data_IF_334129992641
#
_entry.id   IF_334129992641
#
_cell.length_a   1.000
_cell.length_b   1.000
_cell.length_c   1.000
_cell.angle_alpha   90.00
_cell.angle_beta   90.00
_cell.angle_gamma   90.00
#
_symmetry.space_group_name_H-M   'P 1'
#
loop_
_entity.id
_entity.type
_entity.pdbx_description
1 polymer ?
#
# COMPACT_ATOMS: atom_id res chain seq x y z
N UNK A 1 -38.74 66.51 -29.36
CA UNK A 1 -38.02 65.41 -30.53
C UNK A 1 -36.17 64.75 -29.65
N UNK A 2 -36.16 65.27 -28.07
CA UNK A 2 -35.47 65.71 -27.95
C UNK A 2 -35.25 63.94 -26.96
N UNK A 3 -36.38 63.62 -26.14
CA UNK A 3 -36.50 62.52 -25.60
C UNK A 3 -36.67 61.31 -26.50
N UNK A 4 -37.12 61.21 -27.60
CA UNK A 4 -37.05 60.35 -28.46
C UNK A 4 -35.89 59.70 -28.95
N UNK A 5 -34.50 60.79 -29.11
CA UNK A 5 -33.58 60.49 -29.78
C UNK A 5 -33.05 60.28 -27.98
N UNK A 6 -33.07 60.58 -26.62
CA UNK A 6 -32.24 60.04 -25.94
C UNK A 6 -32.58 58.10 -25.78
N UNK A 7 -34.45 58.40 -25.92
CA UNK A 7 -34.43 57.01 -25.66
C UNK A 7 -33.82 55.59 -26.86
N UNK A 8 -33.89 56.21 -28.28
CA UNK A 8 -33.01 55.33 -28.83
C UNK A 8 -31.61 55.26 -28.76
N UNK A 9 -30.79 56.05 -28.27
CA UNK A 9 -29.51 55.94 -27.58
C UNK A 9 -29.54 54.95 -26.57
N UNK A 10 -30.28 54.83 -25.55
CA UNK A 10 -30.21 54.29 -24.27
C UNK A 10 -30.63 52.63 -24.74
N UNK A 11 -31.28 52.50 -25.84
CA UNK A 11 -31.69 50.99 -26.29
C UNK A 11 -30.57 50.92 -26.94
N UNK A 12 -30.02 51.24 -27.63
CA UNK A 12 -28.81 51.32 -28.31
C UNK A 12 -27.81 50.58 -27.48
N UNK A 13 -27.73 51.31 -26.86
CA UNK A 13 -26.70 51.03 -25.48
C UNK A 13 -26.50 50.05 -24.98
N UNK A 14 -27.69 49.37 -24.42
CA UNK A 14 -28.51 48.43 -23.97
C UNK A 14 -28.65 47.36 -24.66
N UNK A 15 -28.78 46.96 -25.81
CA UNK A 15 -28.23 46.44 -26.51
C UNK A 15 -27.26 46.05 -26.78
N UNK A 16 -25.70 46.77 -26.98
CA UNK A 16 -24.43 46.63 -26.69
C UNK A 16 -23.87 45.94 -25.56
N UNK A 17 -24.77 46.43 -24.53
CA UNK A 17 -24.48 45.18 -23.11
C UNK A 17 -24.60 43.91 -23.50
N UNK A 18 -25.95 44.10 -24.23
CA UNK A 18 -26.60 42.71 -23.60
C UNK A 18 -26.00 41.16 -25.16
N UNK A 19 -25.91 41.73 -26.00
CA UNK A 19 -24.46 41.59 -26.88
C UNK A 19 -23.32 40.69 -26.07
N UNK A 20 -22.52 42.02 -25.51
CA UNK A 20 -21.70 42.02 -25.10
C UNK A 20 -21.61 40.75 -23.72
N UNK A 21 -22.76 40.58 -22.85
CA UNK A 21 -23.04 39.76 -22.24
C UNK A 21 -22.99 38.19 -22.76
N UNK A 22 -24.21 38.07 -23.30
CA UNK A 22 -24.10 36.63 -24.71
C UNK A 22 -22.56 36.21 -24.81
N UNK A 23 -21.90 36.85 -25.23
CA UNK A 23 -20.36 36.49 -26.01
C UNK A 23 -19.66 35.80 -24.49
N UNK A 24 -19.89 36.93 -23.34
CA UNK A 24 -19.13 36.66 -22.17
C UNK A 24 -19.59 34.86 -21.73
N UNK A 25 -20.91 34.84 -21.56
CA UNK A 25 -21.61 33.64 -21.57
C UNK A 25 -21.28 32.50 -22.47
N UNK A 26 -21.48 32.73 -23.54
CA UNK A 26 -20.66 31.88 -24.40
C UNK A 26 -18.96 31.35 -24.11
N UNK A 27 -18.35 32.07 -23.80
CA UNK A 27 -17.14 32.13 -23.06
C UNK A 27 -16.50 31.38 -22.07
N UNK A 28 -17.61 31.50 -21.19
CA UNK A 28 -17.95 31.04 -19.72
C UNK A 28 -18.42 29.88 -19.62
N UNK A 29 -19.09 29.11 -20.52
CA UNK A 29 -19.54 28.01 -21.05
C UNK A 29 -18.47 27.13 -21.44
N UNK A 30 -17.90 27.19 -22.50
CA UNK A 30 -16.54 26.96 -23.48
C UNK A 30 -15.49 26.76 -22.50
N UNK A 31 -15.13 27.43 -21.24
CA UNK A 31 -13.86 27.30 -20.25
C UNK A 31 -14.68 26.63 -19.17
N UNK A 32 -15.83 26.29 -18.55
CA UNK A 32 -16.52 25.16 -18.21
C UNK A 32 -16.61 24.20 -18.43
N UNK A 33 -17.02 23.85 -20.25
CA UNK A 33 -17.10 22.48 -20.56
C UNK A 33 -15.73 21.95 -20.74
N UNK A 34 -13.90 22.96 -21.20
CA UNK A 34 -13.17 22.63 -21.19
C UNK A 34 -12.70 21.85 -19.27
N UNK A 35 -12.96 23.17 -18.49
CA UNK A 35 -12.20 22.33 -17.04
C UNK A 35 -13.05 21.50 -16.75
N UNK A 36 -14.09 20.87 -17.32
CA UNK A 36 -15.29 19.86 -16.37
C UNK A 36 -14.54 18.49 -17.30
N UNK A 37 -14.24 18.49 -18.78
CA UNK A 37 -13.06 17.81 -19.35
C UNK A 37 -12.11 17.51 -18.50
N UNK A 38 -11.31 18.31 -18.23
CA UNK A 38 -9.75 17.93 -17.57
C UNK A 38 -9.82 17.27 -16.23
N UNK A 39 -11.19 17.94 -15.49
CA UNK A 39 -11.36 17.29 -14.01
C UNK A 39 -11.55 15.51 -14.29
N UNK A 40 -12.37 15.16 -15.50
CA UNK A 40 -12.54 13.91 -15.53
C UNK A 40 -11.79 13.43 -15.71
N UNK A 41 -10.45 13.75 -16.88
CA UNK A 41 -9.50 12.89 -17.19
C UNK A 41 -8.74 12.88 -16.02
N UNK A 42 -8.56 13.66 -14.70
CA UNK A 42 -7.43 14.06 -13.79
C UNK A 42 -7.76 13.24 -12.65
N UNK A 43 -9.07 12.71 -12.26
CA UNK A 43 -10.16 12.17 -11.39
C UNK A 43 -9.74 10.58 -11.80
N UNK A 44 -10.15 10.16 -13.15
CA UNK A 44 -9.53 9.01 -13.32
C UNK A 44 -8.06 8.68 -13.66
N UNK A 45 -7.28 9.46 -13.86
CA UNK A 45 -5.92 9.15 -13.70
C UNK A 45 -5.87 8.64 -11.77
N UNK A 46 -6.34 9.73 -10.94
CA UNK A 46 -6.08 9.80 -9.60
C UNK A 46 -6.56 8.45 -9.42
N UNK A 47 -7.60 7.98 -9.49
CA UNK A 47 -7.98 6.46 -9.43
C UNK A 47 -7.38 5.58 -9.75
N UNK A 48 -6.50 5.36 -11.24
CA UNK A 48 -5.70 4.37 -11.22
C UNK A 48 -4.75 4.47 -10.39
N UNK A 49 -4.27 5.59 -10.34
CA UNK A 49 -2.81 5.46 -9.40
C UNK A 49 -2.73 5.29 -8.13
N UNK A 50 -4.29 5.67 -7.41
CA UNK A 50 -4.70 4.92 -6.38
C UNK A 50 -4.68 3.54 -5.76
N UNK A 51 -5.05 3.24 -7.00
CA UNK A 51 -5.39 2.01 -6.93
C UNK A 51 -4.15 0.53 -7.01
N UNK A 52 -3.09 1.78 -7.87
CA UNK A 52 -1.59 0.91 -7.97
C UNK A 52 -1.12 1.29 -6.61
N UNK A 53 -1.04 1.94 -6.10
CA UNK A 53 -0.37 2.91 -4.92
C UNK A 53 -0.72 1.95 -4.08
N UNK A 54 -2.21 1.56 -3.54
CA UNK A 54 -3.02 0.50 -2.85
C UNK A 54 -2.45 -1.17 -3.00
N UNK A 55 -2.27 -1.54 -4.21
CA UNK A 55 -1.47 -2.52 -4.68
C UNK A 55 0.06 -2.70 -4.35
N UNK A 56 0.98 -2.04 -4.24
CA UNK A 56 1.53 -2.14 -4.02
C UNK A 56 2.21 -1.93 -2.78
N UNK A 57 1.28 -1.14 -1.82
CA UNK A 57 1.49 -1.23 -0.43
C UNK A 57 1.22 -2.34 0.42
N UNK A 58 -0.05 -2.98 -0.06
CA UNK A 58 -0.11 -4.34 -0.14
C UNK A 58 0.70 -4.99 -0.33
N UNK A 59 1.65 -4.93 -0.84
CA UNK A 59 2.68 -5.96 -1.39
C UNK A 59 3.97 -5.43 -0.10
N UNK A 60 4.44 -4.58 0.24
CA UNK A 60 5.09 -4.26 1.09
C UNK A 60 5.34 -4.21 2.34
N UNK A 61 3.81 -4.58 3.03
CA UNK A 61 3.08 -4.70 4.16
C UNK A 61 3.47 -5.89 4.47
N UNK A 62 3.32 -7.10 3.50
CA UNK A 62 3.62 -8.44 3.28
C UNK A 62 4.83 -8.49 3.91
N UNK A 63 5.36 -9.87 4.99
CA UNK A 63 6.72 -10.00 5.29
C UNK A 63 6.59 -11.37 5.64
N UNK A 64 7.40 -12.47 5.96
CA UNK A 64 7.84 -13.54 6.15
C UNK A 64 6.60 -14.22 7.28
N UNK A 65 6.51 -13.29 8.20
CA UNK A 65 5.40 -13.54 9.09
C UNK A 65 4.26 -13.46 8.79
N UNK A 66 3.48 -12.80 7.85
CA UNK A 66 2.21 -12.42 7.55
C UNK A 66 1.71 -13.13 6.13
N UNK A 67 2.64 -13.47 5.14
CA UNK A 67 2.53 -14.10 4.32
C UNK A 67 1.90 -15.20 4.27
N UNK A 68 1.59 -16.11 4.93
CA UNK A 68 1.41 -17.62 5.10
C UNK A 68 1.83 -18.21 4.12
N UNK A 69 3.29 -17.95 3.47
CA UNK A 69 4.20 -18.95 2.69
C UNK A 69 5.13 -20.02 3.29
N UNK A 70 4.57 -20.98 3.04
CA UNK A 70 5.75 -22.00 3.70
C UNK A 70 7.19 -21.17 3.60
N UNK A 71 7.89 -22.03 4.21
CA UNK A 71 9.51 -21.83 4.49
C UNK A 71 10.23 -21.88 3.52
N UNK A 72 9.75 -23.21 2.81
CA UNK A 72 10.51 -23.34 1.54
C UNK A 72 9.70 -22.40 0.59
N UNK A 73 9.08 -21.82 0.17
CA UNK A 73 8.40 -20.67 -0.77
C UNK A 73 8.38 -19.44 -0.61
N UNK A 74 8.98 -19.02 0.83
CA UNK A 74 9.30 -17.60 1.22
C UNK A 74 9.86 -17.03 0.25
N UNK A 75 9.27 -15.78 0.02
CA UNK A 75 9.98 -15.09 -0.70
C UNK A 75 11.09 -14.08 -0.08
N UNK A 76 10.27 -13.62 1.28
CA UNK A 76 10.85 -12.41 2.05
C UNK A 76 12.53 -12.36 2.60
N UNK A 77 13.08 -11.24 2.24
CA UNK A 77 14.22 -11.46 2.40
C UNK A 77 14.68 -12.14 4.33
N UNK A 78 15.14 -13.14 4.63
CA UNK A 78 15.69 -13.44 5.85
C UNK A 78 16.37 -12.56 6.28
N UNK A 79 16.22 -12.30 7.30
CA UNK A 79 17.50 -11.63 8.44
C UNK A 79 18.51 -12.45 8.69
N UNK A 80 19.47 -12.10 8.51
CA UNK A 80 20.72 -12.99 8.58
C UNK A 80 21.39 -12.70 9.93
N UNK A 81 21.96 -13.70 11.06
CA UNK A 81 22.24 -13.26 12.01
C UNK A 81 23.35 -12.04 12.13
N UNK A 82 23.32 -11.02 12.29
CA UNK A 82 24.66 -10.47 12.56
C UNK A 82 25.61 -10.20 13.68
N UNK A 83 25.65 -11.61 14.47
CA UNK A 83 26.57 -12.60 15.43
C UNK A 83 27.45 -13.01 15.00
N UNK A 84 28.43 -12.42 15.59
CA UNK A 84 29.89 -13.10 14.86
C UNK A 84 30.21 -14.53 15.42
N UNK A 85 30.92 -15.31 14.24
CA UNK A 85 30.85 -16.56 14.49
C UNK A 85 32.01 -16.82 15.43
N UNK A 86 31.61 -17.57 16.90
CA UNK A 86 32.04 -17.63 18.10
C UNK A 86 33.32 -18.63 17.82
N UNK A 87 33.58 -19.03 16.85
CA UNK A 87 34.41 -20.00 16.48
C UNK A 87 34.46 -21.77 17.44
N UNK A 88 34.05 -21.41 18.64
CA UNK A 88 33.72 -22.37 19.46
C UNK A 88 32.96 -23.75 18.31
N UNK A 89 33.36 -25.11 18.69
CA UNK A 89 32.99 -25.96 18.06
C UNK A 89 31.24 -26.58 18.59
N UNK A 90 30.34 -26.92 17.84
CA UNK A 90 29.04 -27.51 18.44
C UNK A 90 29.20 -28.37 19.28
N UNK A 91 28.36 -28.42 20.08
CA UNK A 91 28.18 -29.38 21.27
C UNK A 91 29.45 -28.96 22.68
N UNK A 92 29.19 -29.69 23.60
CA UNK A 92 30.18 -29.11 25.10
C UNK A 92 31.14 -28.59 24.66
N UNK A 93 31.45 -27.73 25.24
CA UNK A 93 33.17 -27.14 24.85
C UNK A 93 33.98 -27.90 25.96
N UNK A 94 35.38 -27.82 25.64
CA UNK A 94 36.27 -28.34 26.49
C UNK A 94 36.80 -28.35 27.32
N UNK A 95 36.34 -29.25 28.61
CA UNK A 95 36.21 -28.56 29.94
C UNK A 95 35.18 -29.16 30.66
N UNK A 96 34.00 -28.87 29.92
CA UNK A 96 32.57 -28.55 30.23
C UNK A 96 32.70 -30.28 30.81
N UNK A 97 32.21 -29.98 31.96
CA UNK A 97 31.85 -31.65 32.87
C UNK A 97 30.37 -32.22 32.09
N UNK A 98 30.50 -33.35 31.81
CA UNK A 98 29.27 -33.84 31.31
C UNK A 98 27.96 -34.26 32.09
N UNK A 99 26.94 -33.99 31.92
CA UNK A 99 26.08 -34.88 33.40
C UNK A 99 25.36 -35.79 32.56
N UNK A 100 25.45 -36.42 31.42
CA UNK A 100 25.42 -37.44 30.81
C UNK A 100 25.08 -38.92 31.57
N UNK A 101 24.30 -39.52 32.39
CA UNK A 101 23.94 -40.50 32.72
C UNK A 101 25.23 -41.77 32.23
N UNK A 102 25.86 -42.48 32.41
CA UNK A 102 26.29 -43.79 31.65
C UNK A 102 25.74 -44.89 31.83
N UNK A 103 25.75 -45.57 30.84
CA UNK A 103 24.92 -47.02 30.76
C UNK A 103 25.55 -47.86 32.12
N UNK A 104 24.40 -48.46 33.18
CA UNK A 104 25.16 -49.31 34.12
C UNK A 104 24.19 -50.84 34.25
N UNK A 105 25.08 -51.49 34.50
CA UNK A 105 24.24 -53.32 34.43
C UNK A 105 23.15 -53.32 35.38
N UNK A 106 23.06 -52.19 36.27
CA UNK A 106 22.18 -52.42 37.06
C UNK A 106 21.24 -51.10 37.36
N UNK A 107 20.37 -50.17 36.43
CA UNK A 107 19.93 -49.07 36.89
C UNK A 107 19.05 -49.24 38.11
N UNK A 108 18.82 -47.91 38.65
CA UNK A 108 17.78 -47.92 40.10
C UNK A 108 16.65 -48.13 39.76
N UNK A 109 15.95 -47.86 38.44
CA UNK A 109 14.50 -47.77 38.35
C UNK A 109 14.15 -48.59 36.38
N UNK A 110 13.45 -49.32 36.56
CA UNK A 110 13.33 -50.19 35.76
C UNK A 110 11.86 -50.06 34.87
N UNK A 111 11.45 -49.65 33.96
CA UNK A 111 10.28 -49.50 33.54
C UNK A 111 9.84 -50.10 32.21
N UNK A 112 8.92 -51.16 32.18
CA UNK A 112 8.69 -51.71 31.28
C UNK A 112 7.22 -50.98 30.39
N UNK A 113 7.53 -51.20 29.14
CA UNK A 113 6.41 -50.46 27.93
C UNK A 113 5.62 -51.32 27.53
N UNK A 114 4.94 -52.01 28.12
CA UNK A 114 3.40 -52.65 26.91
C UNK A 114 2.90 -51.84 25.32
N UNK A 115 3.10 -52.72 24.64
CA UNK A 115 2.46 -51.94 23.51
C UNK A 115 0.85 -52.05 23.48
N UNK A 116 0.47 -51.09 23.48
CA UNK A 116 -1.27 -51.27 23.99
C UNK A 116 -2.24 -51.23 22.63
N UNK A 117 -1.68 -50.63 21.44
CA UNK A 117 -2.51 -50.95 20.47
C UNK A 117 -1.47 -50.76 18.85
N UNK A 118 -2.14 -51.45 18.19
CA UNK A 118 -1.27 -52.19 17.10
C UNK A 118 -1.33 -50.30 15.93
#
# INVERSE_FOLDING_TARGET
MLTVQQAVFTVESLIGKVQQQKQLIHQLVQENEHLRHENKQLRKENEQLKYRVQELEARTKKNSSNSHLPPSSDRFANTRSSRQPSGNKPGGQEGHQGTTLRQVEHPHHRVVHRVHTC
#
